data_IF_452296838963
#
_entry.id   IF_452296838963
#
_cell.length_a   1.000
_cell.length_b   1.000
_cell.length_c   1.000
_cell.angle_alpha   90.00
_cell.angle_beta   90.00
_cell.angle_gamma   90.00
#
_symmetry.space_group_name_H-M   'P 1'
#
loop_
_entity.id
_entity.type
_entity.pdbx_description
1 polymer ?
#
# COMPACT_ATOMS: atom_id res chain seq x y z
N UNK A 1 23.79 -2.24 -11.70
CA UNK A 1 22.58 -0.60 -11.24
C UNK A 1 21.54 -1.31 -10.40
N UNK A 2 21.53 -0.52 -9.21
CA UNK A 2 20.31 -0.65 -8.31
C UNK A 2 18.65 -0.44 -8.85
N UNK A 3 17.77 -1.16 -9.24
CA UNK A 3 16.43 -0.84 -9.54
C UNK A 3 15.89 0.34 -8.45
N UNK A 4 15.55 1.36 -8.53
CA UNK A 4 14.82 2.47 -8.11
C UNK A 4 13.44 2.55 -8.70
N UNK A 5 12.57 2.17 -8.17
CA UNK A 5 10.49 2.65 -8.58
C UNK A 5 10.93 3.99 -8.64
N UNK A 6 11.01 4.97 -8.19
CA UNK A 6 11.02 6.27 -8.00
C UNK A 6 11.73 7.05 -9.66
N UNK A 7 11.97 5.99 -10.26
CA UNK A 7 13.02 6.11 -11.38
C UNK A 7 12.05 5.60 -12.17
N UNK A 8 12.07 4.42 -11.98
CA UNK A 8 12.02 3.50 -13.53
C UNK A 8 9.92 3.07 -13.76
N UNK A 9 9.85 3.40 -12.53
CA UNK A 9 7.92 3.24 -12.30
C UNK A 9 7.32 4.55 -12.08
N UNK A 10 7.28 5.18 -12.47
CA UNK A 10 7.64 6.76 -12.15
C UNK A 10 5.38 6.99 -12.13
N UNK A 11 4.82 6.51 -13.70
CA UNK A 11 3.50 6.24 -13.09
C UNK A 11 2.43 5.84 -12.12
N UNK A 12 3.45 4.69 -11.13
CA UNK A 12 2.70 3.69 -10.29
C UNK A 12 2.69 4.85 -9.26
N UNK A 13 3.59 5.38 -8.72
CA UNK A 13 3.94 5.62 -7.41
C UNK A 13 4.35 7.56 -7.50
N UNK A 14 4.19 7.97 -8.66
CA UNK A 14 4.62 9.41 -8.64
C UNK A 14 3.56 10.14 -9.21
N UNK A 15 2.37 10.02 -9.10
CA UNK A 15 1.65 10.83 -10.06
C UNK A 15 1.62 12.48 -9.75
N UNK A 16 1.37 13.12 -10.35
CA UNK A 16 1.37 14.93 -9.91
C UNK A 16 0.24 14.94 -8.89
N UNK A 17 -0.41 16.43 -8.33
CA UNK A 17 -0.99 17.02 -7.51
C UNK A 17 -2.20 17.09 -8.52
N UNK A 18 -2.59 15.90 -9.13
CA UNK A 18 -4.05 16.53 -9.99
C UNK A 18 -4.32 15.08 -10.51
N UNK A 19 -5.87 14.26 -10.61
CA UNK A 19 -6.25 13.27 -10.62
C UNK A 19 -5.81 12.55 -12.17
N UNK A 20 -5.28 11.72 -12.34
CA UNK A 20 -5.30 11.15 -13.43
C UNK A 20 -6.00 9.54 -13.79
N UNK A 21 -6.80 8.80 -14.70
CA UNK A 21 -7.02 7.65 -15.17
C UNK A 21 -5.23 6.93 -15.36
N UNK A 22 -5.43 5.56 -14.18
CA UNK A 22 -4.25 4.65 -14.50
C UNK A 22 -4.76 3.32 -14.70
N UNK A 23 -4.31 2.52 -15.57
CA UNK A 23 -4.64 0.85 -15.17
C UNK A 23 -3.38 0.38 -14.67
N UNK A 24 -3.81 0.10 -13.39
CA UNK A 24 -2.55 -1.08 -12.73
C UNK A 24 -2.60 -2.69 -12.87
N UNK A 25 -1.28 -2.84 -13.77
CA UNK A 25 -0.96 -4.55 -13.82
C UNK A 25 -0.65 -5.28 -12.41
N UNK A 26 -0.93 -6.58 -13.03
CA UNK A 26 -0.63 -7.33 -11.40
C UNK A 26 0.78 -7.59 -10.88
N UNK A 27 0.84 -6.91 -9.69
CA UNK A 27 1.69 -7.04 -8.98
C UNK A 27 1.71 -8.33 -7.81
N UNK A 28 3.37 -8.02 -7.17
CA UNK A 28 3.51 -9.32 -6.25
C UNK A 28 3.52 -8.70 -4.73
N UNK A 29 2.63 -9.08 -3.74
CA UNK A 29 3.03 -8.23 -2.65
C UNK A 29 3.26 -9.42 -1.11
N UNK A 30 3.87 -9.22 -0.25
CA UNK A 30 3.63 -9.34 1.00
C UNK A 30 2.30 -8.44 1.59
N UNK A 31 1.19 -8.72 2.30
CA UNK A 31 0.09 -7.98 2.66
C UNK A 31 -0.14 -8.67 3.83
N UNK A 32 -0.86 -8.31 5.18
CA UNK A 32 -1.44 -8.21 6.46
C UNK A 32 -2.59 -7.41 6.42
N UNK A 33 -3.82 -7.74 6.90
CA UNK A 33 -5.33 -7.64 7.10
C UNK A 33 -5.15 -7.10 8.77
N UNK A 34 -5.96 -6.51 8.95
CA UNK A 34 -6.05 -5.78 10.49
C UNK A 34 -7.60 -4.72 10.50
N UNK A 35 -7.39 -4.69 11.95
CA UNK A 35 -8.52 -3.29 12.03
C UNK A 35 -8.18 -2.53 13.08
N UNK A 36 -9.45 -1.12 13.40
CA UNK A 36 -8.45 -0.60 14.72
C UNK A 36 -8.07 0.94 14.01
N UNK A 37 -7.66 1.70 14.81
CA UNK A 37 -7.12 3.22 14.86
C UNK A 37 -5.55 2.91 14.45
N UNK A 38 -5.26 3.55 13.44
CA UNK A 38 -3.89 3.68 13.00
C UNK A 38 -2.79 4.29 13.66
N UNK A 39 -3.30 5.11 14.50
CA UNK A 39 -2.70 6.17 15.67
C UNK A 39 -2.42 4.88 16.62
N UNK A 40 -2.48 3.95 17.07
CA UNK A 40 -2.70 3.14 18.14
C UNK A 40 -0.99 2.19 17.71
N UNK A 41 -0.45 1.92 18.78
CA UNK A 41 0.86 1.46 19.18
C UNK A 41 1.02 0.23 18.15
N UNK A 42 -0.49 -0.49 18.03
CA UNK A 42 -0.16 -1.73 17.30
C UNK A 42 0.32 -1.69 16.08
N UNK A 43 -0.31 -0.54 15.11
CA UNK A 43 -0.13 0.04 14.06
C UNK A 43 1.48 -0.34 13.06
N UNK A 44 2.28 0.10 14.10
CA UNK A 44 3.63 -0.01 14.20
C UNK A 44 4.11 -1.49 14.27
N UNK A 45 3.51 -2.48 14.50
CA UNK A 45 4.00 -3.89 14.55
C UNK A 45 3.67 -5.03 12.99
N UNK A 46 2.48 -4.19 12.09
CA UNK A 46 2.47 -4.62 11.40
C UNK A 46 3.01 -3.91 10.26
N UNK A 47 3.04 -2.75 10.21
CA UNK A 47 4.51 -2.48 9.28
C UNK A 47 5.86 -2.74 9.65
N UNK A 48 5.99 -3.14 11.08
CA UNK A 48 7.52 -3.32 11.19
C UNK A 48 7.80 -5.34 10.66
N UNK A 49 6.69 -5.81 10.68
CA UNK A 49 6.55 -7.53 9.84
C UNK A 49 6.64 -7.46 8.50
N UNK A 50 6.00 -6.21 7.82
CA UNK A 50 5.94 -6.42 6.34
C UNK A 50 7.52 -5.63 5.78
N UNK A 51 8.10 -4.35 6.73
CA UNK A 51 9.52 -4.06 6.27
C UNK A 51 10.42 -5.18 6.65
N UNK A 52 10.34 -5.96 7.69
CA UNK A 52 11.41 -7.44 7.81
C UNK A 52 11.30 -8.40 6.86
N UNK A 53 10.09 -8.36 6.34
CA UNK A 53 10.92 -9.51 5.36
C UNK A 53 10.74 -8.88 3.88
N UNK A 54 10.39 -7.67 3.23
CA UNK A 54 10.81 -7.06 2.00
C UNK A 54 12.27 -6.49 2.08
N UNK A 55 13.00 -6.69 3.33
CA UNK A 55 14.32 -6.05 3.67
C UNK A 55 15.26 -7.81 4.09
N UNK A 56 14.33 -8.90 4.22
CA UNK A 56 14.23 -9.92 4.43
C UNK A 56 15.03 -10.46 2.95
N UNK A 57 14.09 -10.07 1.71
CA UNK A 57 14.44 -10.58 0.26
C UNK A 57 15.37 -9.88 0.07
N UNK A 58 15.43 -8.39 -0.24
CA UNK A 58 16.69 -7.46 -0.27
C UNK A 58 18.49 -7.80 -0.22
N UNK A 59 18.18 -8.62 1.39
CA UNK A 59 19.56 -8.95 2.08
C UNK A 59 19.61 -10.29 1.85
N UNK A 60 18.68 -11.08 0.58
CA UNK A 60 19.06 -12.30 0.93
C UNK A 60 20.45 -12.63 0.30
N UNK A 61 20.80 -11.69 -1.16
CA UNK A 61 22.08 -12.61 -1.62
C UNK A 61 23.23 -12.24 -0.68
N UNK A 62 23.06 -11.33 0.18
CA UNK A 62 24.15 -11.24 1.09
C UNK A 62 24.56 -12.40 2.13
N UNK A 63 23.56 -13.26 1.90
CA UNK A 63 23.21 -14.41 3.06
C UNK A 63 23.77 -15.40 2.63
N UNK A 64 23.49 -15.15 0.93
CA UNK A 64 24.33 -16.49 0.13
C UNK A 64 23.15 -17.11 -0.10
N UNK A 65 21.86 -16.45 -0.41
CA UNK A 65 20.47 -17.01 -0.82
C UNK A 65 19.83 -15.86 -1.91
N UNK A 66 20.72 -16.08 -3.04
CA UNK A 66 19.91 -15.23 -4.51
C UNK A 66 19.58 -15.96 -5.40
N UNK A 67 18.18 -15.37 -5.41
CA UNK A 67 16.98 -16.17 -6.35
C UNK A 67 17.40 -15.20 -7.22
N UNK A 68 17.06 -16.75 -8.71
CA UNK A 68 16.97 -16.39 -9.76
C UNK A 68 15.88 -15.41 -10.70
N UNK A 69 17.06 -14.64 -11.54
CA UNK A 69 16.46 -13.14 -11.43
C UNK A 69 16.75 -11.88 -10.72
N UNK A 70 17.43 -12.29 -9.49
CA UNK A 70 17.42 -11.19 -8.82
C UNK A 70 18.20 -9.53 -9.04
N UNK A 71 17.80 -8.62 -8.97
CA UNK A 71 18.37 -7.59 -8.94
C UNK A 71 18.17 -6.56 -8.02
N UNK A 72 19.56 -6.25 -7.64
CA UNK A 72 19.54 -4.90 -6.52
C UNK A 72 18.76 -3.84 -6.68
N UNK A 73 17.52 -3.60 -5.72
CA UNK A 73 16.82 -2.77 -5.85
C UNK A 73 16.04 -1.70 -4.62
N UNK A 74 15.46 -0.47 -4.55
CA UNK A 74 15.05 -0.17 -3.35
C UNK A 74 13.70 -0.39 -3.00
N UNK A 75 13.48 -0.94 -1.52
CA UNK A 75 12.03 -1.58 -0.91
C UNK A 75 10.88 -0.45 -1.54
N UNK A 76 9.94 -0.51 -2.10
CA UNK A 76 9.10 -0.28 -2.63
C UNK A 76 8.06 0.54 -1.16
N UNK A 77 7.58 1.22 -1.16
CA UNK A 77 6.70 2.03 -0.27
C UNK A 77 5.58 1.31 0.19
N UNK A 78 5.41 2.13 2.12
CA UNK A 78 4.07 1.22 2.84
C UNK A 78 2.64 1.83 1.45
N UNK A 79 2.05 0.46 1.32
CA UNK A 79 0.13 0.89 0.85
C UNK A 79 -0.05 0.11 1.88
N UNK A 80 -1.52 1.18 2.06
CA UNK A 80 -2.76 0.68 2.77
C UNK A 80 -4.04 0.64 1.92
N UNK A 81 -4.41 -0.52 2.02
CA UNK A 81 -5.87 -0.70 1.24
C UNK A 81 -6.95 -0.54 2.49
N UNK A 82 -7.76 0.47 2.39
CA UNK A 82 -8.54 1.21 3.77
C UNK A 82 -9.64 1.02 3.52
N UNK A 83 -10.36 1.04 4.46
CA UNK A 83 -12.46 0.71 4.40
C UNK A 83 -12.76 0.62 5.87
N UNK A 84 -14.05 0.81 6.06
CA UNK A 84 -14.78 0.67 7.07
C UNK A 84 -15.37 -0.59 7.48
N UNK A 85 -15.29 -1.48 8.60
CA UNK A 85 -16.00 -2.34 9.23
C UNK A 85 -17.35 -2.47 8.58
N UNK A 86 -18.04 -3.52 9.12
CA UNK A 86 -20.07 -3.60 8.17
C UNK A 86 -20.51 -3.22 9.04
N UNK A 87 -20.70 -2.97 9.86
CA UNK A 87 -21.60 -2.01 11.03
C UNK A 87 -21.30 -0.67 10.40
N UNK A 88 -19.82 0.26 10.67
CA UNK A 88 -19.86 1.66 10.17
C UNK A 88 -20.36 1.93 8.79
N UNK A 89 -20.27 1.10 8.02
CA UNK A 89 -20.75 1.60 6.63
C UNK A 89 -22.17 1.30 6.42
N UNK A 90 -23.11 0.56 7.46
CA UNK A 90 -24.35 0.27 7.32
C UNK A 90 -24.96 1.75 8.04
N UNK A 91 -24.19 2.41 9.07
CA UNK A 91 -24.94 3.34 9.74
C UNK A 91 -23.77 4.48 9.56
N UNK A 92 -23.05 4.72 8.37
CA UNK A 92 -22.04 5.70 7.75
C UNK A 92 -23.01 7.37 7.58
N UNK A 93 -23.22 8.13 8.51
CA UNK A 93 -23.47 9.66 8.46
C UNK A 93 -22.70 10.67 8.24
N UNK A 94 -21.31 10.53 7.81
CA UNK A 94 -20.87 11.11 7.14
C UNK A 94 -19.50 11.29 7.87
N UNK A 95 -19.65 11.16 9.03
CA UNK A 95 -18.68 11.02 10.67
C UNK A 95 -17.68 9.28 10.61
N UNK A 96 -16.62 9.78 10.74
CA UNK A 96 -15.06 8.34 10.47
C UNK A 96 -15.07 8.21 11.77
N UNK A 97 -15.41 7.32 12.76
CA UNK A 97 -14.61 6.82 13.79
C UNK A 97 -13.30 5.72 13.52
N UNK A 98 -12.07 6.37 13.97
CA UNK A 98 -11.05 5.86 12.94
C UNK A 98 -10.78 4.29 13.89
N UNK A 99 -11.62 4.09 14.72
CA UNK A 99 -11.49 2.56 15.67
C UNK A 99 -12.23 1.37 14.48
N UNK A 100 -12.65 1.81 13.61
CA UNK A 100 -14.19 1.16 12.89
C UNK A 100 -13.45 1.12 11.52
N UNK A 101 -12.12 1.58 11.38
CA UNK A 101 -11.30 1.09 9.81
C UNK A 101 -10.75 -0.22 10.51
N UNK A 102 -11.36 -0.71 9.15
CA UNK A 102 -9.87 -2.38 8.34
C UNK A 102 -9.27 -1.90 7.63
N UNK A 103 -8.24 -2.63 7.65
CA UNK A 103 -6.99 -2.47 6.37
C UNK A 103 -6.25 -3.61 6.03
N UNK A 104 -5.76 -3.12 4.98
CA UNK A 104 -4.52 -4.71 3.73
C UNK A 104 -3.49 -3.39 3.57
N UNK A 105 -2.49 -3.45 5.01
CA UNK A 105 -0.87 -3.28 4.43
C UNK A 105 -0.17 -4.09 3.99
N UNK A 106 0.19 -3.44 2.76
CA UNK A 106 1.16 -4.18 1.91
C UNK A 106 2.73 -3.56 1.26
N UNK A 107 3.77 -4.11 1.02
CA UNK A 107 4.81 -3.74 0.36
C UNK A 107 4.87 -4.89 -0.96
N UNK A 108 5.19 -4.09 -2.07
CA UNK A 108 5.53 -4.53 -3.73
C UNK A 108 6.73 -5.32 -2.89
N UNK A 109 6.73 -6.72 -3.90
CA UNK A 109 8.03 -7.05 -4.21
C UNK A 109 8.22 -7.31 -5.68
N UNK A 110 9.39 -7.35 -5.71
CA UNK A 110 9.89 -7.60 -7.37
C UNK A 110 9.35 -8.80 -8.18
N UNK A 111 9.11 -9.01 -9.65
CA UNK A 111 8.76 -9.93 -10.07
C UNK A 111 9.52 -11.18 -10.09
N UNK A 112 10.78 -11.26 -9.66
CA UNK A 112 11.51 -12.30 -9.46
C UNK A 112 11.40 -13.13 -8.43
N UNK A 113 10.70 -12.76 -7.53
CA UNK A 113 10.40 -12.85 -6.10
C UNK A 113 8.74 -13.78 -6.53
N UNK A 114 8.92 -14.94 -6.38
CA UNK A 114 8.00 -16.08 -6.43
C UNK A 114 7.48 -16.55 -5.25
N UNK A 115 6.57 -17.39 -5.25
CA UNK A 115 5.68 -18.21 -3.99
C UNK A 115 6.88 -18.74 -2.89
N UNK A 116 7.39 -19.56 -3.71
CA UNK A 116 8.27 -20.71 -2.74
C UNK A 116 9.05 -19.47 -2.14
N UNK A 117 9.87 -19.09 -2.60
CA UNK A 117 11.07 -17.44 -2.37
C UNK A 117 10.26 -17.01 -1.07
N UNK A 118 9.08 -16.64 -1.27
CA UNK A 118 8.39 -15.47 -0.51
C UNK A 118 8.34 -16.75 0.80
N UNK A 119 7.65 -17.32 1.21
CA UNK A 119 7.11 -18.50 1.92
C UNK A 119 9.11 -18.76 2.30
N UNK A 120 9.88 -19.04 1.93
CA UNK A 120 11.52 -19.41 2.39
C UNK A 120 11.45 -18.01 2.88
N UNK A 121 11.59 -16.88 2.87
CA UNK A 121 11.75 -15.82 3.31
C UNK A 121 11.36 -15.45 4.74
N UNK A 122 9.81 -15.96 5.08
CA UNK A 122 8.89 -15.94 5.69
C UNK A 122 9.29 -16.17 6.83
N UNK A 123 9.56 -17.55 6.53
CA UNK A 123 9.86 -18.94 7.72
C UNK A 123 11.08 -18.30 8.14
N UNK A 124 12.37 -17.74 7.55
CA UNK A 124 13.73 -17.71 7.85
C UNK A 124 13.58 -16.19 9.04
N UNK A 125 13.00 -15.76 8.48
CA UNK A 125 12.13 -13.64 9.26
C UNK A 125 11.94 -14.43 10.43
N UNK A 126 10.92 -15.20 10.47
CA UNK A 126 9.62 -15.86 11.95
C UNK A 126 10.79 -16.31 12.61
N UNK A 127 11.78 -17.03 12.09
CA UNK A 127 12.71 -18.04 13.44
C UNK A 127 13.73 -17.06 13.94
N UNK A 128 14.39 -16.02 13.20
CA UNK A 128 14.48 -15.41 13.62
C UNK A 128 14.49 -14.30 14.77
N UNK A 129 13.49 -13.36 14.11
CA UNK A 129 12.03 -12.18 15.29
C UNK A 129 11.16 -12.82 15.31
N UNK A 130 10.97 -13.71 15.84
CA UNK A 130 9.46 -14.61 15.88
C UNK A 130 8.65 -12.96 16.56
N UNK A 131 6.96 -13.09 15.86
CA UNK A 131 5.85 -12.48 15.81
C UNK A 131 4.94 -13.21 15.70
N UNK A 132 3.90 -12.67 16.44
CA UNK A 132 2.63 -13.78 15.99
C UNK A 132 2.06 -12.84 14.99
N UNK A 133 2.21 -12.34 14.49
CA UNK A 133 1.35 -11.33 13.30
C UNK A 133 2.04 -11.93 12.08
N UNK A 134 3.16 -12.78 12.21
CA UNK A 134 3.98 -13.56 11.21
C UNK A 134 2.97 -14.51 10.36
N UNK A 135 1.93 -14.89 11.64
CA UNK A 135 1.11 -15.73 11.01
C UNK A 135 -0.09 -15.38 10.14
N UNK A 136 -0.45 -13.99 10.09
CA UNK A 136 -1.18 -13.20 9.32
C UNK A 136 -0.70 -12.77 7.93
N UNK A 137 0.34 -12.71 7.71
CA UNK A 137 1.24 -12.19 6.59
C UNK A 137 1.02 -13.10 5.07
N UNK A 138 0.35 -12.79 4.27
CA UNK A 138 0.05 -13.40 3.24
C UNK A 138 1.04 -13.17 2.07
N UNK A 139 1.57 -13.81 1.15
CA UNK A 139 2.10 -13.47 -0.16
C UNK A 139 1.19 -13.29 -1.46
N UNK A 140 0.89 -12.33 -1.99
CA UNK A 140 -0.40 -12.42 -2.53
C UNK A 140 0.12 -11.65 -4.06
N UNK A 141 -0.30 -12.12 -5.47
CA UNK A 141 -0.33 -11.42 -6.44
C UNK A 141 -2.31 -10.50 -6.41
N UNK A 142 -1.64 -9.37 -7.05
CA UNK A 142 -3.11 -8.24 -6.78
C UNK A 142 -3.09 -7.56 -8.00
N UNK A 143 -4.46 -7.47 -8.54
CA UNK A 143 -4.62 -6.53 -9.87
C UNK A 143 -5.38 -5.40 -9.47
N UNK A 144 -5.07 -4.45 -9.34
CA UNK A 144 -5.95 -3.27 -8.91
C UNK A 144 -6.83 -2.72 -10.24
N UNK A 145 -5.73 -2.82 -11.60
CA UNK A 145 -6.90 -2.86 -12.57
C UNK A 145 -6.91 -0.67 -13.01
N UNK A 146 -8.35 -0.67 -13.51
CA UNK A 146 -8.53 0.76 -13.90
C UNK A 146 -9.06 1.57 -12.51
N UNK A 147 -7.91 2.52 -12.16
CA UNK A 147 -8.06 3.62 -11.35
C UNK A 147 -8.26 5.25 -11.63
N UNK A 148 -8.39 5.68 -10.41
CA UNK A 148 -8.09 7.24 -10.56
C UNK A 148 -7.43 6.84 -9.60
N UNK A 149 -6.16 8.03 -10.05
CA UNK A 149 -5.01 8.59 -8.79
C UNK A 149 -4.45 10.30 -8.88
N UNK A 150 -4.41 10.37 -7.23
CA UNK A 150 -3.42 11.44 -7.81
C UNK A 150 -2.50 11.73 -6.43
N UNK A 151 -1.58 12.59 -6.23
CA UNK A 151 -0.80 12.91 -5.41
C UNK A 151 -1.33 13.86 -4.32
N UNK A 152 -1.97 13.45 -3.00
CA UNK A 152 -2.15 14.35 -1.78
C UNK A 152 -0.99 15.08 -1.32
N UNK A 153 -0.80 16.03 -0.68
CA UNK A 153 -0.26 17.01 -0.03
C UNK A 153 -0.74 18.00 1.29
N UNK A 154 -0.04 16.97 2.55
CA UNK A 154 -0.56 17.47 3.68
C UNK A 154 -1.23 16.31 4.74
N UNK A 155 -1.91 16.82 5.53
CA UNK A 155 -2.04 15.65 6.61
C UNK A 155 -3.19 14.66 5.84
N UNK A 156 -3.25 13.21 6.67
CA UNK A 156 -4.46 12.48 6.14
C UNK A 156 -5.40 12.97 6.46
N UNK A 157 -6.10 13.76 7.49
CA UNK A 157 -7.03 14.03 8.00
C UNK A 157 -7.70 15.19 6.19
N UNK A 158 -7.13 15.62 5.69
CA UNK A 158 -7.51 16.50 4.53
C UNK A 158 -7.38 16.31 3.65
N UNK A 159 -7.66 14.37 3.50
CA UNK A 159 -7.72 13.89 2.12
C UNK A 159 -9.04 13.73 1.50
N UNK A 160 -10.09 13.89 2.51
CA UNK A 160 -11.40 14.13 1.94
C UNK A 160 -11.84 15.50 0.95
N UNK A 161 -11.03 16.35 0.49
CA UNK A 161 -10.34 17.44 0.08
C UNK A 161 -9.90 16.87 -1.25
N UNK A 162 -8.82 15.92 -1.65
CA UNK A 162 -8.15 15.62 -2.57
C UNK A 162 -9.39 14.23 -3.28
N UNK A 163 -10.00 13.80 -2.77
CA UNK A 163 -11.20 12.70 -2.87
C UNK A 163 -12.36 13.31 -3.64
N UNK A 164 -12.71 14.21 -3.07
CA UNK A 164 -13.94 14.78 -3.95
C UNK A 164 -13.00 15.31 -5.39
N UNK A 165 -11.68 15.81 -5.48
CA UNK A 165 -11.06 16.32 -6.84
C UNK A 165 -11.18 14.89 -8.01
N UNK A 166 -10.75 13.80 -7.05
CA UNK A 166 -11.03 12.64 -7.70
C UNK A 166 -12.02 12.50 -8.25
N UNK A 167 -13.39 12.32 -7.60
CA UNK A 167 -14.51 12.10 -8.23
C UNK A 167 -15.30 12.95 -9.37
N UNK A 168 -15.01 14.47 -9.01
CA UNK A 168 -15.17 15.10 -10.06
C UNK A 168 -14.70 14.40 -11.52
N UNK A 169 -13.67 14.49 -10.90
CA UNK A 169 -12.61 14.13 -12.57
C UNK A 169 -13.55 13.14 -12.71
N UNK A 170 -13.37 11.42 -12.08
CA UNK A 170 -14.25 10.76 -12.57
C UNK A 170 -15.64 10.50 -13.37
N UNK A 171 -16.25 11.95 -12.69
CA UNK A 171 -17.65 11.84 -13.36
C UNK A 171 -17.51 12.56 -14.67
N UNK A 172 -16.06 13.30 -14.76
CA UNK A 172 -15.87 14.18 -16.09
C UNK A 172 -15.46 13.15 -17.34
N UNK A 173 -14.83 12.20 -16.92
CA UNK A 173 -14.44 11.68 -17.89
C UNK A 173 -15.22 9.95 -18.03
N UNK A 174 -16.52 10.37 -17.54
CA UNK A 174 -17.72 9.11 -17.54
C UNK A 174 -17.15 7.82 -17.08
N UNK A 175 -16.73 7.90 -15.61
CA UNK A 175 -16.56 6.86 -14.71
C UNK A 175 -17.00 7.10 -13.40
N UNK A 176 -17.40 6.05 -13.06
CA UNK A 176 -17.64 6.36 -11.48
C UNK A 176 -16.83 5.21 -10.45
N UNK A 177 -16.47 5.44 -9.44
CA UNK A 177 -15.91 4.63 -8.00
C UNK A 177 -16.73 3.37 -7.67
N UNK A 178 -15.93 2.10 -7.98
CA UNK A 178 -16.50 1.18 -7.62
C UNK A 178 -17.06 1.45 -5.79
N UNK A 179 -16.03 1.32 -5.29
CA UNK A 179 -16.56 1.18 -3.45
C UNK A 179 -15.92 2.45 -3.25
N UNK A 180 -16.38 2.06 -1.38
CA UNK A 180 -15.47 3.74 -1.14
C UNK A 180 -14.33 2.98 -0.11
N UNK A 181 -13.82 1.71 -0.84
CA UNK A 181 -12.31 1.27 -0.57
C UNK A 181 -11.10 2.08 -1.45
N UNK A 182 -10.05 2.55 -0.97
CA UNK A 182 -9.49 3.40 -1.63
C UNK A 182 -7.99 2.14 -0.94
N UNK A 183 -6.67 3.00 -1.60
CA UNK A 183 -4.96 2.62 -1.50
C UNK A 183 -4.50 4.17 -1.47
N UNK A 184 -3.91 3.79 -0.21
CA UNK A 184 -2.82 5.33 0.08
C UNK A 184 -1.41 4.12 -0.59
N UNK A 185 -0.83 5.19 -0.86
CA UNK A 185 0.84 4.74 -1.00
C UNK A 185 1.85 5.85 -0.23
N UNK A 186 2.25 5.29 0.37
CA UNK A 186 3.02 6.52 1.96
C UNK A 186 4.49 6.70 1.30
N UNK A 187 4.97 8.00 0.60
CA UNK A 187 6.36 8.25 0.29
C UNK A 187 6.63 9.06 0.76
N UNK A 188 6.37 9.26 1.99
CA UNK A 188 6.89 10.64 3.08
C UNK A 188 6.86 9.52 4.54
N UNK A 189 8.07 9.37 5.86
CA UNK A 189 7.63 8.75 6.74
C UNK A 189 7.16 10.08 8.08
N UNK A 190 5.92 9.56 8.03
CA UNK A 190 5.23 9.88 9.12
C UNK A 190 5.59 10.55 10.16
N UNK A 191 6.78 9.60 11.07
CA UNK A 191 7.59 9.87 12.00
C UNK A 191 8.66 10.79 11.66
N UNK A 192 9.16 11.36 10.73
CA UNK A 192 10.53 12.44 10.22
C UNK A 192 9.58 13.45 9.45
N UNK A 193 8.34 13.68 9.09
CA UNK A 193 8.30 14.67 8.41
C UNK A 193 6.49 15.37 8.88
N UNK A 194 6.43 16.68 8.93
CA UNK A 194 5.17 17.52 9.67
C UNK A 194 4.15 16.77 8.94
N UNK A 195 2.77 17.02 9.20
CA UNK A 195 2.03 16.81 8.61
C UNK A 195 1.60 17.38 7.50
N UNK A 196 1.93 18.45 7.33
CA UNK A 196 1.98 19.78 6.09
C UNK A 196 2.77 19.47 4.93
N UNK A 197 3.95 18.65 5.33
CA UNK A 197 4.40 18.27 4.19
C UNK A 197 4.91 16.62 3.81
N UNK A 198 3.59 15.77 4.51
CA UNK A 198 3.49 14.33 3.47
C UNK A 198 3.03 14.48 2.50
N UNK A 199 3.33 12.97 2.15
CA UNK A 199 3.22 12.76 0.41
C UNK A 199 2.60 11.32 0.80
N UNK A 200 1.26 11.74 0.09
CA UNK A 200 1.12 10.18 -0.23
C UNK A 200 0.06 9.99 -1.47
N UNK A 201 0.06 8.91 -2.14
CA UNK A 201 -0.73 8.94 -3.38
C UNK A 201 -2.03 8.26 -3.02
N UNK A 202 -3.21 9.24 -3.25
CA UNK A 202 -4.27 8.33 -3.14
C UNK A 202 -4.90 8.00 -4.00
N UNK A 203 -5.78 6.37 -4.35
CA UNK A 203 -6.03 5.85 -5.86
C UNK A 203 -7.42 4.97 -5.44
N UNK A 204 -8.16 5.24 -6.20
CA UNK A 204 -9.10 3.89 -6.01
C UNK A 204 -10.07 3.40 -7.03
N UNK A 205 -10.19 2.45 -7.20
CA UNK A 205 -10.93 1.43 -8.49
C UNK A 205 -12.16 2.31 -8.91
N UNK A 206 -12.25 2.13 -10.57
CA UNK A 206 -13.36 2.91 -11.16
C UNK A 206 -13.63 1.41 -12.44
N UNK A 207 -14.79 2.27 -12.35
CA UNK A 207 -15.81 1.62 -13.78
C UNK A 207 -16.06 2.78 -14.83
N UNK A 208 -16.49 2.46 -16.07
CA UNK A 208 -17.16 3.22 -17.21
C UNK A 208 -18.44 3.31 -16.26
N UNK A 209 -19.34 4.14 -16.64
CA UNK A 209 -20.32 4.56 -16.63
C UNK A 209 -20.89 3.76 -17.96
#
# INVERSE_FOLDING_TARGET
>A
MKHEWKKYEKQFYLPKNKPELISIPKFKFFTIEGSGNPNDDFFAEYIGVLYSLSYGIKMSPRKGIEPKGYFDYTVYPLEGVWDLNDEARKSFDGTINKNDFVFKLMIRQPDFVDKDFALQILEQTKKKKPHILFEQVKFEEIIEGDCIQMLHLGSYDNEPVSFKLMESFAEQENYSRKSKTHREIYLSDARKVSADKLKTVLRFSVEKK
#
